data_IF_658374348304
#
_entry.id   IF_658374348304
#
_cell.length_a   1.000
_cell.length_b   1.000
_cell.length_c   1.000
_cell.angle_alpha   90.00
_cell.angle_beta   90.00
_cell.angle_gamma   90.00
#
_symmetry.space_group_name_H-M   'P 1'
#
loop_
_entity.id
_entity.type
_entity.pdbx_description
1 polymer ?
#
# COMPACT_ATOMS: atom_id res chain seq x y z
N UNK A 1 2.87 5.30 13.73
CA UNK A 1 2.09 4.22 13.96
C UNK A 1 0.92 3.87 14.07
N UNK A 2 0.12 3.08 13.31
CA UNK A 2 -0.69 2.79 13.44
C UNK A 2 -1.03 1.05 13.98
N UNK A 3 -1.45 0.90 14.40
CA UNK A 3 -1.30 -0.56 15.65
C UNK A 3 -3.28 -1.00 15.43
N UNK A 4 -3.22 -2.46 14.96
CA UNK A 4 -3.85 -2.98 14.49
C UNK A 4 -4.23 -4.51 15.76
N UNK A 5 -5.64 -5.25 15.84
CA UNK A 5 -5.29 -6.37 16.52
C UNK A 5 -4.09 -7.38 15.89
N UNK A 6 -4.01 -7.66 14.67
CA UNK A 6 -2.49 -8.90 14.18
C UNK A 6 -1.55 -7.88 13.63
N UNK A 7 -1.59 -6.35 13.43
CA UNK A 7 -0.38 -5.54 12.93
C UNK A 7 -0.10 -4.78 13.52
N UNK A 8 1.12 -4.02 12.90
CA UNK A 8 1.98 -3.08 13.48
C UNK A 8 2.03 -1.81 11.86
N UNK A 9 1.42 -1.10 11.70
CA UNK A 9 1.98 -0.62 10.49
C UNK A 9 2.89 0.89 11.02
N UNK A 10 4.24 0.81 10.72
CA UNK A 10 5.54 1.54 11.23
C UNK A 10 6.27 2.04 9.94
N UNK A 11 7.08 3.56 10.33
CA UNK A 11 8.23 3.80 9.96
C UNK A 11 8.44 2.58 9.18
N UNK A 12 9.15 2.93 7.83
CA UNK A 12 10.34 1.92 7.50
C UNK A 12 11.85 1.92 8.39
N UNK A 13 12.16 0.85 8.14
CA UNK A 13 13.77 0.53 8.46
C UNK A 13 14.46 -0.09 7.26
N UNK A 14 15.90 0.22 7.40
CA UNK A 14 16.63 -0.28 6.43
C UNK A 14 16.54 -1.84 5.99
N UNK A 15 16.39 -2.50 7.32
CA UNK A 15 16.17 -3.64 7.30
C UNK A 15 15.26 -4.59 6.99
N UNK A 16 14.46 -3.77 6.46
CA UNK A 16 12.89 -3.77 5.10
C UNK A 16 13.47 -4.36 3.99
N UNK A 17 14.42 -3.41 3.84
CA UNK A 17 14.95 -3.50 2.02
C UNK A 17 14.83 -4.81 1.45
N UNK A 18 15.72 -5.17 2.29
CA UNK A 18 15.37 -7.04 1.45
C UNK A 18 14.33 -8.03 1.66
N UNK A 19 13.55 -7.92 2.80
CA UNK A 19 12.41 -8.59 2.23
C UNK A 19 11.08 -7.78 1.38
N UNK A 20 11.29 -6.57 1.50
CA UNK A 20 10.79 -6.03 0.16
C UNK A 20 11.09 -5.83 -1.01
N UNK A 21 12.35 -6.44 -1.91
CA UNK A 21 12.76 -6.69 -2.71
C UNK A 21 12.49 -8.19 -3.17
N UNK A 22 12.46 -9.51 -2.03
CA UNK A 22 11.44 -10.48 -2.19
C UNK A 22 10.74 -10.01 -2.93
N UNK A 23 9.66 -9.43 -2.04
CA UNK A 23 8.07 -9.71 -2.64
C UNK A 23 7.90 -8.76 -3.98
N UNK A 24 8.54 -7.51 -4.06
CA UNK A 24 8.81 -6.91 -5.42
C UNK A 24 9.12 -7.50 -6.29
N UNK A 25 10.18 -9.04 -6.33
CA UNK A 25 10.95 -9.40 -7.18
C UNK A 25 9.95 -10.99 -7.45
N UNK A 26 8.72 -11.23 -6.63
CA UNK A 26 7.75 -12.07 -6.77
C UNK A 26 6.64 -12.06 -8.24
N UNK A 27 7.10 -13.02 -8.89
CA UNK A 27 6.00 -12.58 -10.21
C UNK A 27 4.42 -12.63 -10.06
N UNK A 28 4.10 -13.60 -8.63
CA UNK A 28 3.19 -13.58 -8.60
C UNK A 28 2.62 -12.16 -7.90
N UNK A 29 3.08 -11.61 -6.80
CA UNK A 29 2.72 -10.67 -6.17
C UNK A 29 3.16 -9.66 -7.35
N UNK A 30 3.87 -9.31 -8.17
CA UNK A 30 3.59 -8.59 -9.30
C UNK A 30 3.21 -8.37 -10.64
N UNK A 31 2.21 -9.33 -10.50
CA UNK A 31 1.60 -9.84 -11.80
C UNK A 31 0.83 -9.10 -12.38
N UNK A 32 -0.07 -8.14 -12.00
CA UNK A 32 -0.79 -6.70 -12.80
C UNK A 32 0.12 -5.28 -12.88
N UNK A 33 1.53 -5.58 -12.14
CA UNK A 33 2.40 -4.66 -12.05
C UNK A 33 3.00 -4.69 -13.33
N UNK A 34 3.69 -3.52 -14.14
CA UNK A 34 4.64 -3.59 -15.36
C UNK A 34 5.53 -4.70 -15.39
N UNK A 35 6.08 -4.64 -13.89
CA UNK A 35 7.30 -5.28 -14.23
C UNK A 35 7.77 -5.63 -12.59
N UNK A 36 8.43 -6.84 -12.38
CA UNK A 36 9.59 -6.98 -11.02
C UNK A 36 10.45 -6.11 -10.81
N UNK A 37 10.62 -5.86 -9.75
CA UNK A 37 11.53 -4.86 -9.30
C UNK A 37 12.89 -5.31 -9.04
N UNK A 38 13.73 -4.43 -9.61
CA UNK A 38 15.51 -5.07 -8.64
C UNK A 38 15.85 -4.64 -7.46
N UNK A 39 17.25 -5.26 -6.83
CA UNK A 39 17.15 -4.44 -5.75
C UNK A 39 17.68 -3.05 -5.70
N UNK A 40 18.20 -2.70 -6.89
CA UNK A 40 18.51 -1.18 -7.22
C UNK A 40 16.75 -0.31 -6.69
N UNK A 41 15.94 -0.95 -7.87
CA UNK A 41 14.82 -0.32 -8.14
C UNK A 41 13.80 0.03 -6.37
N UNK A 42 14.17 -1.40 -6.05
CA UNK A 42 13.56 -1.42 -4.79
C UNK A 42 14.13 -0.51 -3.56
N UNK A 43 15.36 -0.12 -3.26
CA UNK A 43 15.99 0.92 -2.84
C UNK A 43 16.06 2.55 -3.23
N UNK A 44 16.03 2.65 -4.51
CA UNK A 44 15.00 3.54 -4.85
C UNK A 44 13.44 3.68 -4.59
N UNK A 45 12.79 3.28 -4.94
CA UNK A 45 11.27 3.15 -4.27
C UNK A 45 11.33 2.83 -2.15
N UNK A 46 11.76 2.46 -1.77
CA UNK A 46 12.00 2.44 -0.62
C UNK A 46 12.45 4.12 -0.01
N UNK A 47 13.58 5.23 -0.86
CA UNK A 47 14.34 6.06 -0.66
C UNK A 47 12.50 6.74 -0.98
N UNK A 48 12.40 6.60 -1.69
CA UNK A 48 10.61 7.87 -1.98
C UNK A 48 9.91 7.47 -1.35
N UNK A 49 9.53 6.87 -0.52
CA UNK A 49 8.55 5.98 0.37
C UNK A 49 9.19 6.94 1.75
N UNK A 50 10.50 6.91 2.30
CA UNK A 50 10.55 7.63 3.56
C UNK A 50 11.03 9.31 3.31
N UNK A 51 11.36 9.63 1.65
CA UNK A 51 10.85 10.73 1.82
C UNK A 51 9.50 11.76 1.62
N UNK A 52 8.89 10.82 1.39
CA UNK A 52 6.63 11.27 1.89
C UNK A 52 6.75 11.40 2.74
N UNK A 53 6.97 10.03 3.54
CA UNK A 53 6.63 10.61 5.09
C UNK A 53 7.30 11.49 5.40
N UNK A 54 8.67 12.00 5.57
CA UNK A 54 9.35 13.40 6.27
C UNK A 54 8.63 14.28 5.60
N UNK A 55 7.95 14.78 4.57
CA UNK A 55 7.44 15.59 3.90
C UNK A 55 5.83 15.93 4.02
N UNK A 56 5.22 14.59 4.72
CA UNK A 56 3.22 14.50 5.00
C UNK A 56 3.51 14.21 6.28
N UNK A 57 4.11 13.66 6.99
CA UNK A 57 4.31 12.83 8.32
C UNK A 57 3.20 11.43 7.77
N UNK A 58 2.68 11.04 6.70
CA UNK A 58 2.09 9.78 6.66
C UNK A 58 2.78 9.46 5.11
N UNK A 59 1.83 8.20 5.05
CA UNK A 59 2.72 7.48 3.74
C UNK A 59 2.12 6.21 3.39
N UNK A 60 2.96 5.13 2.65
CA UNK A 60 2.77 4.17 3.42
C UNK A 60 3.37 3.18 4.16
N UNK A 61 2.89 1.99 4.87
CA UNK A 61 3.71 2.20 6.04
C UNK A 61 4.25 0.59 5.96
N UNK A 62 5.14 0.08 6.80
CA UNK A 62 5.82 -0.83 6.30
C UNK A 62 4.87 -1.78 7.73
N UNK A 63 4.50 -3.13 7.53
CA UNK A 63 3.51 -3.57 7.99
C UNK A 63 4.15 -4.58 8.29
N UNK A 64 3.79 -5.22 9.97
CA UNK A 64 4.55 -5.52 10.54
C UNK A 64 3.69 -6.59 11.19
N UNK A 65 3.82 -8.21 11.43
CA UNK A 65 2.74 -8.93 12.16
C UNK A 65 3.10 -8.95 13.76
N UNK A 66 2.38 -8.97 14.77
CA UNK A 66 2.58 -8.61 15.66
C UNK A 66 2.72 -10.27 16.35
N UNK A 67 2.51 -11.30 15.97
CA UNK A 67 2.68 -12.87 16.22
C UNK A 67 4.26 -12.98 15.98
N UNK A 68 4.77 -12.36 14.87
CA UNK A 68 6.24 -13.24 14.93
C UNK A 68 7.21 -11.71 14.55
N UNK A 69 7.11 -10.83 14.70
CA UNK A 69 7.71 -10.30 14.38
C UNK A 69 7.94 -9.29 12.89
N UNK A 70 7.56 -10.14 12.21
CA UNK A 70 8.09 -9.99 11.06
C UNK A 70 7.53 -9.02 9.72
N UNK A 71 8.19 -8.30 8.81
CA UNK A 71 8.07 -7.47 8.42
C UNK A 71 7.24 -8.14 6.89
N UNK A 72 5.81 -7.78 6.33
CA UNK A 72 5.02 -8.87 5.42
C UNK A 72 5.07 -8.00 3.99
N UNK A 73 5.07 -6.34 4.08
CA UNK A 73 4.97 -5.75 3.07
C UNK A 73 4.49 -4.46 3.28
N UNK A 74 3.77 -3.36 2.70
CA UNK A 74 3.51 -1.99 2.92
C UNK A 74 1.34 -2.16 3.26
N UNK A 75 0.87 -1.16 3.45
CA UNK A 75 -0.17 -0.77 3.39
C UNK A 75 -0.03 0.80 3.33
N UNK A 76 -0.97 1.49 3.08
CA UNK A 76 -1.07 3.36 3.08
C UNK A 76 -1.08 4.15 1.58
N UNK A 77 -1.09 5.30 2.32
CA UNK A 77 -1.48 6.59 1.12
C UNK A 77 -0.08 7.01 0.40
N UNK A 78 -0.30 7.24 -1.27
CA UNK A 78 0.04 7.96 -1.66
C UNK A 78 -0.25 8.80 -2.62
N UNK A 79 1.02 9.88 -2.75
CA UNK A 79 0.27 11.01 -3.41
C UNK A 79 0.33 10.73 -4.94
N UNK A 80 -0.48 11.38 -5.89
CA UNK A 80 -0.73 10.98 -7.08
C UNK A 80 -0.78 12.47 -7.94
N UNK A 81 -0.50 12.88 -9.29
CA UNK A 81 -0.56 13.92 -10.04
C UNK A 81 -0.79 13.57 -11.42
N UNK A 82 -0.86 12.32 -11.84
CA UNK A 82 -0.89 11.59 -13.06
C UNK A 82 -1.97 12.20 -13.77
N UNK A 83 -2.35 12.20 -14.94
CA UNK A 83 -3.24 13.32 -16.00
C UNK A 83 -4.49 11.98 -15.75
N UNK A 84 -5.33 12.35 -14.96
CA UNK A 84 -6.83 11.67 -14.25
C UNK A 84 -7.92 12.75 -13.71
N UNK A 85 -8.97 12.63 -14.66
CA UNK A 85 -10.31 13.70 -14.24
C UNK A 85 -10.27 13.78 -12.37
N UNK A 86 -9.76 13.30 -11.80
CA UNK A 86 -9.88 13.02 -9.86
C UNK A 86 -8.61 13.32 -9.99
N UNK A 87 -7.54 13.94 -10.64
CA UNK A 87 -5.71 13.77 -10.00
C UNK A 87 -5.82 15.47 -10.19
N UNK A 88 -4.85 16.14 -9.06
CA UNK A 88 -4.15 15.48 -8.09
C UNK A 88 -4.65 14.95 -6.63
N UNK A 89 -4.23 13.89 -6.27
CA UNK A 89 -4.71 13.38 -4.90
C UNK A 89 -4.10 12.55 -4.46
N UNK A 90 -4.71 11.58 -3.47
CA UNK A 90 -4.16 10.51 -2.95
C UNK A 90 -4.81 9.25 -2.70
N UNK A 91 -3.87 8.57 -3.23
CA UNK A 91 -4.47 6.67 -3.22
C UNK A 91 -4.09 5.90 -1.38
N UNK A 92 -5.06 4.80 -2.11
CA UNK A 92 -4.77 4.02 -0.54
C UNK A 92 -4.46 2.83 -1.60
N UNK A 93 -3.08 2.31 -0.87
CA UNK A 93 -2.49 0.83 -1.40
C UNK A 93 -2.07 0.14 -0.65
N UNK A 94 -1.69 -0.88 -1.47
CA UNK A 94 -1.26 -2.24 -0.64
C UNK A 94 -0.43 -3.53 -1.45
N UNK A 95 0.63 -3.71 -0.95
CA UNK A 95 1.62 -4.84 -1.52
C UNK A 95 1.78 -5.58 -0.19
N UNK A 96 1.49 -7.05 -0.46
CA UNK A 96 1.76 -8.09 0.51
C UNK A 96 2.45 -9.25 0.18
N UNK A 97 3.86 -9.90 0.74
CA UNK A 97 4.17 -11.21 0.62
C UNK A 97 3.25 -12.24 0.09
N UNK A 98 3.02 -13.24 -0.83
CA UNK A 98 1.90 -13.57 -1.46
C UNK A 98 1.53 -14.86 -0.14
N UNK A 99 2.39 -15.55 0.73
CA UNK A 99 2.31 -16.02 2.39
C UNK A 99 1.06 -15.46 2.90
N UNK A 100 1.01 -14.07 3.10
CA UNK A 100 0.09 -13.58 3.82
C UNK A 100 -1.25 -13.06 2.94
N UNK A 101 -1.67 -13.62 1.94
CA UNK A 101 -2.34 -13.49 1.25
C UNK A 101 -3.95 -13.92 1.66
N UNK A 102 -4.90 -13.64 1.57
CA UNK A 102 -6.49 -14.12 1.89
C UNK A 102 -6.25 -14.70 3.17
N UNK A 103 -5.99 -13.93 3.79
CA UNK A 103 -5.98 -13.72 5.35
C UNK A 103 -6.72 -12.37 6.20
N UNK A 104 -7.14 -11.90 5.37
CA UNK A 104 -7.61 -10.39 5.91
C UNK A 104 -6.62 -9.19 6.15
N UNK A 105 -5.48 -9.45 5.96
CA UNK A 105 -4.76 -8.56 6.40
C UNK A 105 -4.20 -7.16 6.08
N UNK A 106 -4.35 -7.03 4.63
CA UNK A 106 -4.21 -5.92 3.52
C UNK A 106 -5.67 -5.06 3.74
N UNK A 107 -6.97 -5.95 4.44
CA UNK A 107 -7.97 -5.20 4.55
C UNK A 107 -7.97 -4.98 6.03
N UNK A 108 -7.44 -5.34 6.96
CA UNK A 108 -7.50 -4.84 7.97
C UNK A 108 -6.27 -3.61 8.27
N UNK A 109 -5.46 -3.82 7.70
CA UNK A 109 -4.56 -2.34 7.54
C UNK A 109 -4.98 -1.20 6.91
N UNK A 110 -5.58 -1.58 5.65
CA UNK A 110 -6.06 -0.71 4.77
C UNK A 110 -7.27 0.27 6.11
N UNK A 111 -8.25 -0.73 7.08
CA UNK A 111 -9.53 -0.28 7.16
C UNK A 111 -8.57 0.86 8.44
N UNK A 112 -7.47 -0.04 9.12
CA UNK A 112 -7.14 1.17 9.79
C UNK A 112 -6.36 2.51 9.18
N UNK A 113 -5.63 2.47 8.14
CA UNK A 113 -5.54 3.42 7.42
C UNK A 113 -6.43 4.74 7.33
N UNK A 114 -7.44 4.13 6.76
CA UNK A 114 -8.79 5.05 6.72
C UNK A 114 -9.34 5.29 8.20
N UNK A 115 -9.46 4.90 8.92
CA UNK A 115 -9.59 4.91 10.30
C UNK A 115 -8.96 6.34 10.75
N UNK A 116 -7.76 6.26 10.38
CA UNK A 116 -6.67 7.12 11.10
C UNK A 116 -6.72 8.56 10.12
N UNK A 117 -6.71 8.16 9.16
CA UNK A 117 -6.66 9.93 8.09
C UNK A 117 -8.51 10.11 8.44
N UNK A 118 -9.14 9.19 8.73
CA UNK A 118 -10.72 9.77 8.60
C UNK A 118 -10.34 10.76 10.61
N UNK A 119 -10.01 10.05 11.53
CA UNK A 119 -9.89 11.12 12.97
C UNK A 119 -8.67 12.27 12.86
N UNK A 120 -8.00 12.38 12.01
CA UNK A 120 -6.85 12.93 11.45
C UNK A 120 -7.10 14.04 10.54
N UNK A 121 -8.55 13.78 10.02
CA UNK A 121 -8.69 14.89 9.19
C UNK A 121 -7.63 14.94 7.73
N UNK A 122 -7.12 14.07 7.05
CA UNK A 122 -5.83 13.71 6.16
C UNK A 122 -6.79 14.42 5.43
N UNK A 123 -7.41 13.75 4.31
CA UNK A 123 -8.29 13.96 3.28
C UNK A 123 -9.54 14.46 3.47
N UNK A 124 -10.49 14.80 2.06
CA UNK A 124 -11.68 15.33 1.75
C UNK A 124 -11.80 13.18 0.57
N UNK A 125 -10.81 13.15 -0.02
CA UNK A 125 -11.55 12.21 -0.98
C UNK A 125 -9.81 11.20 -0.76
N UNK A 126 -10.32 10.10 -1.01
CA UNK A 126 -9.13 8.90 -0.93
C UNK A 126 -9.48 7.94 -2.12
N UNK A 127 -8.24 8.00 -2.78
CA UNK A 127 -8.77 6.88 -3.92
C UNK A 127 -8.21 5.11 -4.05
N UNK A 128 -8.28 4.40 -5.10
CA UNK A 128 -7.73 3.18 -5.38
C UNK A 128 -7.70 2.73 -5.93
N UNK A 129 -6.28 2.04 -6.84
CA UNK A 129 -6.48 2.15 -8.39
C UNK A 129 -6.05 0.25 -8.75
N UNK A 130 -6.53 -0.26 -9.21
CA UNK A 130 -6.31 -1.27 -9.54
C UNK A 130 -6.63 -1.92 -11.26
N UNK A 131 -5.54 -2.80 -11.68
CA UNK A 131 -5.79 -3.33 -13.32
C UNK A 131 -7.16 -3.88 -13.60
N UNK A 132 -8.08 -3.89 -14.45
CA UNK A 132 -9.00 -4.61 -14.41
C UNK A 132 -8.92 -6.53 -14.29
N UNK A 133 -9.28 -7.53 -13.48
CA UNK A 133 -8.80 -8.87 -13.42
C UNK A 133 -8.55 -9.09 -12.69
N UNK A 134 -7.78 -7.59 -11.77
CA UNK A 134 -7.32 -8.23 -10.35
C UNK A 134 -8.41 -8.23 -9.14
N UNK A 135 -8.94 -9.09 -8.92
CA UNK A 135 -10.02 -9.40 -8.08
C UNK A 135 -9.45 -9.27 -6.72
N UNK A 136 -8.39 -9.80 -6.04
CA UNK A 136 -8.25 -10.00 -5.41
C UNK A 136 -7.94 -8.68 -4.74
N UNK A 137 -7.13 -7.16 -4.86
CA UNK A 137 -7.42 -5.68 -4.94
C UNK A 137 -8.81 -5.82 -4.81
N UNK A 138 -9.31 -5.99 -5.74
CA UNK A 138 -10.68 -5.18 -5.87
C UNK A 138 -11.96 -5.92 -4.82
N UNK A 139 -11.81 -6.58 -4.26
CA UNK A 139 -12.22 -7.34 -3.17
C UNK A 139 -11.66 -6.62 -1.54
N UNK A 140 -10.85 -6.33 -1.81
CA UNK A 140 -10.43 -5.11 -0.46
C UNK A 140 -10.48 -4.12 -0.85
N UNK A 141 -10.56 -3.47 -1.81
CA UNK A 141 -11.39 -2.03 -2.25
C UNK A 141 -12.79 -2.48 -1.65
N UNK A 142 -13.66 -3.48 -1.85
CA UNK A 142 -14.65 -3.68 -1.95
C UNK A 142 -15.40 -3.58 -0.04
N UNK A 143 -14.33 -4.57 0.67
CA UNK A 143 -14.62 -4.25 1.76
C UNK A 143 -13.79 -3.39 2.60
N UNK A 144 -12.74 -2.22 2.31
CA UNK A 144 -13.26 -0.79 2.95
C UNK A 144 -14.10 0.06 2.59
N UNK A 145 -15.00 -0.09 2.01
CA UNK A 145 -16.60 0.46 1.53
C UNK A 145 -15.87 1.51 -0.06
N UNK A 146 -14.96 1.06 -0.41
CA UNK A 146 -14.43 1.75 -2.21
C UNK A 146 -15.62 1.61 -2.74
N UNK A 147 -16.24 2.09 -3.71
CA UNK A 147 -17.35 2.56 -4.72
C UNK A 147 -16.36 2.77 -6.27
N UNK A 148 -16.80 2.06 -7.06
CA UNK A 148 -15.93 2.08 -8.42
C UNK A 148 -16.63 3.52 -9.05
N UNK A 149 -15.56 4.39 -9.44
CA UNK A 149 -15.86 5.60 -10.37
C UNK A 149 -15.88 5.41 -11.73
N UNK A 150 -14.43 5.07 -12.09
CA UNK A 150 -14.36 5.12 -13.59
C UNK A 150 -13.04 4.11 -14.12
N UNK A 151 -13.51 3.86 -15.51
CA UNK A 151 -12.10 3.47 -15.64
C UNK A 151 -11.12 4.47 -16.43
N UNK A 152 -9.54 4.44 -15.94
CA UNK A 152 -8.62 5.04 -17.22
C UNK A 152 -7.10 4.31 -17.42
N UNK A 153 -6.46 4.90 -18.32
CA UNK A 153 -5.61 4.51 -18.89
C UNK A 153 -4.01 5.43 -18.16
N UNK A 154 -3.49 4.48 -16.83
CA UNK A 154 -2.64 4.56 -15.62
C UNK A 154 -1.37 4.72 -17.28
N UNK A 155 -0.88 5.79 -16.71
CA UNK A 155 0.81 5.87 -17.32
C UNK A 155 1.84 5.69 -16.99
#
# INVERSE_FOLDING_TARGET
MIETERLILRPWLKDDILPFSAINSDEEVMEYLPKCLSLEETVQFYNRIVAEHDRFGYGLYAVETKSDGLFIGYVGFHHFDFDAGFSPGVEIGWRLAKEYWNQGYATEAAKACLDYARINHLFNEIYSFTTVGNHRSERVMQKIGMSRVCFFTHP
#
